data_IF_330350818587
#
_entry.id   IF_330350818587
#
_cell.length_a   1.000
_cell.length_b   1.000
_cell.length_c   1.000
_cell.angle_alpha   90.00
_cell.angle_beta   90.00
_cell.angle_gamma   90.00
#
_symmetry.space_group_name_H-M   'P 1'
#
loop_
_entity.id
_entity.type
_entity.pdbx_description
1 polymer ?
#
# COMPACT_ATOMS: atom_id res chain seq x y z
N UNK A 1 -18.65 1.97 -16.35
CA UNK A 1 -17.96 2.45 -15.25
C UNK A 1 -17.16 2.30 -14.82
N UNK A 2 -16.04 2.51 -15.35
CA UNK A 2 -14.33 2.17 -15.90
C UNK A 2 -13.50 2.38 -14.75
N UNK A 3 -13.05 1.28 -14.17
CA UNK A 3 -11.96 1.34 -12.83
C UNK A 3 -10.82 0.87 -13.44
N UNK A 4 -9.81 1.73 -13.75
CA UNK A 4 -8.39 2.26 -14.16
C UNK A 4 -7.69 1.05 -13.16
N UNK A 5 -6.35 0.44 -13.81
CA UNK A 5 -5.08 -0.11 -12.84
C UNK A 5 -4.96 0.34 -11.25
N UNK A 6 -4.42 -0.31 -10.46
CA UNK A 6 -4.45 0.57 -9.00
C UNK A 6 -3.25 0.21 -8.81
N UNK A 7 -2.51 1.35 -8.29
CA UNK A 7 -0.84 1.83 -7.91
C UNK A 7 -1.09 1.69 -6.96
N UNK A 8 0.22 0.98 -5.42
CA UNK A 8 0.65 1.12 -4.27
C UNK A 8 1.60 2.14 -3.95
N UNK A 9 1.25 2.66 -2.73
CA UNK A 9 2.59 3.63 -2.59
C UNK A 9 2.63 2.94 -1.25
N UNK A 10 4.19 2.59 -0.67
CA UNK A 10 4.76 2.12 0.00
C UNK A 10 5.26 3.40 1.11
N UNK A 11 5.09 4.23 1.72
CA UNK A 11 5.53 5.13 2.83
C UNK A 11 6.50 4.42 3.95
N UNK A 12 7.81 5.05 4.39
CA UNK A 12 8.18 4.20 5.52
C UNK A 12 8.97 5.14 6.29
N UNK A 13 8.81 5.69 7.75
CA UNK A 13 9.20 7.18 8.33
C UNK A 13 9.64 6.35 9.37
N UNK A 14 10.38 6.76 10.23
CA UNK A 14 10.84 6.94 11.71
C UNK A 14 10.32 8.09 12.57
N UNK A 15 9.71 7.88 13.31
CA UNK A 15 9.25 8.78 14.30
C UNK A 15 10.23 9.10 15.71
N UNK A 16 10.70 9.37 15.65
CA UNK A 16 12.31 9.58 16.41
C UNK A 16 13.36 8.38 16.11
N UNK A 17 14.30 8.27 17.48
CA UNK A 17 14.83 7.07 16.90
C UNK A 17 14.67 5.71 17.89
N UNK A 18 13.07 5.66 17.72
CA UNK A 18 12.51 4.35 18.21
C UNK A 18 11.40 3.61 17.55
N UNK A 19 10.60 4.66 16.84
CA UNK A 19 9.57 4.20 16.24
C UNK A 19 9.52 3.85 14.58
N UNK A 20 9.63 3.19 14.06
CA UNK A 20 9.46 2.81 12.79
C UNK A 20 7.84 2.65 12.35
N UNK A 21 7.48 3.43 11.10
CA UNK A 21 5.67 3.04 10.68
C UNK A 21 5.88 2.69 9.26
N UNK A 22 5.06 1.93 8.58
CA UNK A 22 4.50 1.50 7.58
C UNK A 22 3.61 1.44 6.96
N UNK A 23 3.67 2.39 5.97
CA UNK A 23 1.80 2.40 5.42
C UNK A 23 1.93 2.38 3.80
N UNK A 24 0.81 1.18 3.78
CA UNK A 24 0.54 1.03 2.11
C UNK A 24 -0.68 1.62 1.96
N UNK A 25 -0.98 2.30 0.82
CA UNK A 25 -2.04 3.11 0.29
C UNK A 25 -2.31 2.62 -0.79
N UNK A 26 -3.45 2.63 -1.57
CA UNK A 26 -3.85 2.03 -3.14
C UNK A 26 -4.35 3.41 -3.52
N UNK A 27 -4.10 3.65 -4.78
CA UNK A 27 -4.25 4.24 -5.91
C UNK A 27 -5.02 3.86 -7.19
N UNK A 28 -6.19 4.48 -7.45
CA UNK A 28 -7.07 3.97 -8.35
C UNK A 28 -7.50 5.48 -9.15
N UNK A 29 -8.01 5.20 -10.58
CA UNK A 29 -8.66 6.05 -11.15
C UNK A 29 -9.96 5.35 -11.31
N UNK A 30 -11.55 6.15 -11.46
CA UNK A 30 -12.55 5.86 -11.24
C UNK A 30 -13.52 6.79 -11.81
N UNK A 31 -13.92 6.45 -13.45
CA UNK A 31 -14.81 7.13 -13.46
C UNK A 31 -16.35 6.96 -12.94
N UNK A 32 -17.14 7.88 -12.72
CA UNK A 32 -18.53 8.06 -11.92
C UNK A 32 -19.17 8.25 -13.13
N UNK A 33 -18.80 9.56 -13.83
CA UNK A 33 -19.89 9.61 -15.37
C UNK A 33 -18.81 10.00 -16.44
N UNK A 34 -19.60 9.64 -17.62
CA UNK A 34 -18.63 9.36 -19.20
C UNK A 34 -18.27 10.98 -19.03
N UNK A 35 -16.62 10.52 -18.75
CA UNK A 35 -15.23 11.83 -18.81
C UNK A 35 -15.04 12.66 -17.55
N UNK A 36 -16.40 12.30 -16.70
CA UNK A 36 -15.76 12.51 -15.16
C UNK A 36 -15.20 11.40 -14.35
N UNK A 37 -13.56 11.64 -14.70
CA UNK A 37 -12.48 10.90 -13.96
C UNK A 37 -12.26 11.19 -12.80
N UNK A 38 -11.94 10.79 -11.40
CA UNK A 38 -11.85 10.76 -10.29
C UNK A 38 -10.41 10.03 -9.39
N UNK A 39 -10.02 10.62 -9.07
CA UNK A 39 -8.46 9.84 -8.48
C UNK A 39 -8.85 9.61 -6.65
N UNK A 40 -8.93 7.91 -6.78
CA UNK A 40 -9.18 7.51 -5.51
C UNK A 40 -8.48 6.87 -4.34
N UNK A 41 -8.71 6.96 -3.74
CA UNK A 41 -7.04 5.93 -2.53
C UNK A 41 -7.85 5.80 -1.53
N UNK A 42 -7.05 4.25 -0.73
CA UNK A 42 -7.74 4.01 0.41
C UNK A 42 -6.01 3.24 0.90
N UNK A 43 -6.45 3.58 2.35
CA UNK A 43 -5.07 3.06 3.38
C UNK A 43 -5.18 1.84 3.25
N UNK A 44 -4.64 0.89 2.67
CA UNK A 44 -4.69 -0.73 3.22
C UNK A 44 -4.64 -1.42 4.22
N UNK A 45 -2.75 -0.83 4.48
CA UNK A 45 -2.41 -1.10 5.75
C UNK A 45 -1.54 0.04 6.56
N UNK A 46 -1.64 0.14 7.79
CA UNK A 46 -0.86 1.22 8.66
C UNK A 46 0.00 0.13 10.08
N UNK A 47 1.33 0.03 9.55
CA UNK A 47 1.82 -0.79 10.71
C UNK A 47 3.12 -0.20 11.24
N UNK A 48 3.51 -0.79 13.49
CA UNK A 48 4.78 -0.44 13.14
C UNK A 48 6.11 -1.17 13.07
N UNK A 49 6.77 -1.00 12.69
CA UNK A 49 8.25 -2.03 12.34
C UNK A 49 8.97 -1.78 13.93
N UNK A 50 9.86 -2.98 13.47
CA UNK A 50 10.63 -2.55 13.89
C UNK A 50 12.11 -1.70 13.48
N UNK A 51 12.67 -1.52 13.94
CA UNK A 51 14.18 -0.97 13.46
C UNK A 51 14.71 -1.44 11.86
N UNK A 52 14.37 -2.52 11.79
CA UNK A 52 15.49 -3.16 10.77
C UNK A 52 14.51 -2.79 9.20
N UNK A 53 15.34 -2.00 8.80
CA UNK A 53 15.01 -0.82 7.38
C UNK A 53 15.50 -1.63 5.98
N UNK A 54 15.05 -3.46 5.85
CA UNK A 54 15.56 -3.76 5.05
C UNK A 54 15.18 -4.00 3.89
N UNK A 55 15.22 -4.26 2.89
CA UNK A 55 14.46 -4.49 1.55
C UNK A 55 13.56 -5.71 1.32
N UNK A 56 14.04 -6.72 2.31
CA UNK A 56 13.20 -8.15 2.69
C UNK A 56 12.13 -7.57 3.90
N UNK A 57 12.37 -6.94 4.56
CA UNK A 57 11.48 -6.52 5.93
C UNK A 57 10.25 -5.99 5.43
N UNK A 58 10.88 -5.10 4.56
CA UNK A 58 9.63 -3.83 4.02
C UNK A 58 9.33 -4.93 2.87
N UNK A 59 9.47 -5.88 2.34
CA UNK A 59 8.74 -6.70 1.20
C UNK A 59 7.98 -7.71 2.43
N UNK A 60 8.36 -8.39 3.36
CA UNK A 60 7.48 -9.25 4.17
C UNK A 60 6.54 -8.51 4.70
N UNK A 61 6.54 -6.75 5.51
CA UNK A 61 5.22 -6.22 5.39
C UNK A 61 4.31 -5.97 4.68
N UNK A 62 4.52 -5.57 3.51
CA UNK A 62 3.94 -5.56 2.14
C UNK A 62 3.09 -6.66 1.99
N UNK A 63 3.83 -7.70 2.16
CA UNK A 63 3.49 -8.98 2.08
C UNK A 63 2.43 -9.37 3.10
N UNK A 64 2.74 -9.15 4.32
CA UNK A 64 0.97 -9.43 5.70
C UNK A 64 0.32 -8.43 5.42
N UNK A 65 0.09 -7.51 5.05
CA UNK A 65 -0.73 -6.68 4.62
C UNK A 65 -1.45 -6.73 3.40
N UNK A 66 -1.03 -7.20 2.17
CA UNK A 66 -2.02 -7.88 1.20
C UNK A 66 -2.74 -8.95 1.41
N UNK A 67 -2.00 -10.48 2.16
CA UNK A 67 -2.22 -11.31 2.82
C UNK A 67 -3.46 -11.09 3.63
N UNK A 68 -3.52 -10.51 4.27
CA UNK A 68 -4.53 -9.79 5.16
C UNK A 68 -6.11 -9.22 4.50
N UNK A 69 -5.39 -8.88 3.31
CA UNK A 69 -6.47 -8.35 2.63
C UNK A 69 -6.82 -9.66 1.84
N UNK A 70 -6.78 -10.36 1.68
CA UNK A 70 -6.63 -11.58 0.41
C UNK A 70 -6.63 -10.93 -0.81
N UNK A 71 -5.63 -10.09 -1.15
CA UNK A 71 -4.72 -9.50 -2.28
C UNK A 71 -3.67 -10.02 -2.70
N UNK A 72 -3.14 -10.62 -1.90
CA UNK A 72 -1.54 -11.58 -2.25
C UNK A 72 -1.34 -11.68 -3.55
N UNK A 73 -2.02 -12.23 -4.23
CA UNK A 73 -2.50 -12.88 -5.51
C UNK A 73 -2.31 -11.78 -6.55
N UNK A 74 -2.62 -10.80 -6.25
CA UNK A 74 -2.46 -9.55 -7.10
C UNK A 74 -0.81 -8.62 -6.92
N UNK A 75 0.14 -8.92 -6.23
CA UNK A 75 1.17 -8.01 -6.08
C UNK A 75 2.27 -9.51 -6.52
N UNK A 76 2.96 -9.34 -7.80
CA UNK A 76 4.40 -10.58 -8.03
C UNK A 76 5.31 -9.70 -7.79
N UNK A 77 5.75 -10.61 -7.36
CA UNK A 77 7.31 -10.67 -6.98
C UNK A 77 8.17 -10.15 -5.46
N UNK A 78 7.05 -10.06 -4.58
CA UNK A 78 7.47 -9.44 -3.12
C UNK A 78 8.83 -10.84 -2.79
#
# INVERSE_FOLDING_TARGET
MDIGDISLTCDMWQASNADAYFVVTDHWIKEYEPGAWELESAVLGFMQMNNSHNGLRLGQALFKICERLCISHKVDGV
#
